data_IF_176847347259
#
_entry.id   IF_176847347259
#
_cell.length_a   1.000
_cell.length_b   1.000
_cell.length_c   1.000
_cell.angle_alpha   90.00
_cell.angle_beta   90.00
_cell.angle_gamma   90.00
#
_symmetry.space_group_name_H-M   'P 1'
#
loop_
_entity.id
_entity.type
_entity.pdbx_description
1 polymer ?
#
# COMPACT_ATOMS: atom_id res chain seq x y z
N UNK A 1 -2.83 19.80 7.76
CA UNK A 1 -3.56 18.78 6.74
C UNK A 1 -3.13 19.79 5.30
N UNK A 2 -3.51 20.97 5.33
CA UNK A 2 -3.92 21.40 4.28
C UNK A 2 -2.34 22.05 3.73
N UNK A 3 -1.50 22.45 4.07
CA UNK A 3 0.10 22.85 4.28
C UNK A 3 0.84 21.64 3.26
N UNK A 4 0.64 20.87 3.97
CA UNK A 4 1.18 19.30 3.59
C UNK A 4 0.91 18.73 1.86
N UNK A 5 0.04 18.44 1.92
CA UNK A 5 -1.00 18.36 0.68
C UNK A 5 -0.60 19.05 -0.68
N UNK A 6 -0.23 20.34 -0.42
CA UNK A 6 -0.04 21.67 -1.23
C UNK A 6 1.20 21.19 -1.62
N UNK A 7 2.27 21.32 -0.40
CA UNK A 7 3.88 20.46 -0.77
C UNK A 7 3.82 19.51 -1.96
N UNK A 8 2.55 18.14 -1.18
CA UNK A 8 3.12 16.65 -1.90
C UNK A 8 2.52 17.16 -3.46
N UNK A 9 1.46 17.86 -3.89
CA UNK A 9 1.49 18.50 -4.95
C UNK A 9 2.35 18.67 -6.28
N UNK A 10 3.55 19.85 -5.36
CA UNK A 10 3.92 20.51 -6.18
C UNK A 10 5.03 19.65 -6.04
N UNK A 11 5.20 18.87 -5.42
CA UNK A 11 6.66 17.99 -5.25
C UNK A 11 6.52 16.72 -6.22
N UNK A 12 5.78 16.11 -6.84
CA UNK A 12 5.37 15.20 -7.31
C UNK A 12 4.51 15.37 -8.37
N UNK A 13 5.30 15.44 -9.58
CA UNK A 13 4.24 15.71 -10.89
C UNK A 13 3.16 14.60 -11.27
N UNK A 14 3.44 13.14 -10.49
CA UNK A 14 2.75 12.23 -10.68
C UNK A 14 2.03 11.97 -9.79
N UNK A 15 1.44 12.31 -8.99
CA UNK A 15 0.48 12.58 -7.66
C UNK A 15 -0.68 12.85 -8.16
N UNK A 16 -2.00 12.58 -7.78
CA UNK A 16 -3.47 13.00 -8.35
C UNK A 16 -3.64 12.57 -9.92
N UNK A 17 -3.11 11.62 -10.42
CA UNK A 17 -3.23 11.73 -11.70
C UNK A 17 -4.07 10.14 -12.14
N UNK A 18 -4.05 9.14 -11.11
CA UNK A 18 -4.49 7.77 -11.15
C UNK A 18 -6.03 7.71 -11.52
N UNK A 19 -6.65 8.62 -11.19
CA UNK A 19 -8.35 8.48 -10.82
C UNK A 19 -8.94 8.01 -12.21
N UNK A 20 -8.29 8.17 -13.46
CA UNK A 20 -9.02 8.15 -14.71
C UNK A 20 -8.68 6.15 -14.97
N UNK A 21 -8.29 5.51 -14.05
CA UNK A 21 -7.93 4.17 -14.28
C UNK A 21 -9.37 3.16 -13.45
N UNK A 22 -10.07 4.39 -12.87
CA UNK A 22 -12.11 3.98 -12.34
C UNK A 22 -12.81 4.20 -13.38
N UNK A 23 -12.65 4.65 -14.51
CA UNK A 23 -13.02 5.37 -15.84
C UNK A 23 -14.63 4.37 -16.28
N UNK A 24 -14.10 2.49 -16.08
CA UNK A 24 -14.71 1.85 -16.36
C UNK A 24 -15.53 1.22 -15.85
N UNK A 25 -15.32 1.95 -14.44
CA UNK A 25 -16.01 1.46 -12.88
C UNK A 25 -17.16 2.70 -12.52
N UNK A 26 -17.04 3.60 -13.08
CA UNK A 26 -17.43 4.61 -12.60
C UNK A 26 -18.36 5.18 -14.08
N UNK A 27 -18.23 4.74 -15.38
CA UNK A 27 -19.51 5.52 -16.13
C UNK A 27 -20.45 4.48 -16.36
N UNK A 28 -20.11 2.87 -16.05
CA UNK A 28 -21.57 2.62 -15.89
C UNK A 28 -22.61 2.65 -14.76
N UNK A 29 -21.98 3.29 -13.38
CA UNK A 29 -23.00 4.10 -12.34
C UNK A 29 -23.53 5.19 -12.89
N UNK A 30 -22.47 5.92 -13.38
CA UNK A 30 -23.16 7.69 -14.14
C UNK A 30 -24.65 7.00 -14.93
N UNK A 31 -24.11 6.26 -15.92
CA UNK A 31 -25.69 5.83 -16.62
C UNK A 31 -26.63 4.99 -16.43
N UNK A 32 -26.03 4.80 -15.38
CA UNK A 32 -27.66 3.37 -14.40
C UNK A 32 -28.22 5.13 -13.46
N UNK A 33 -27.71 5.64 -13.46
CA UNK A 33 -28.17 7.56 -12.76
C UNK A 33 -28.80 8.02 -13.64
N UNK A 34 -28.52 7.60 -14.90
CA UNK A 34 -28.97 9.02 -16.13
C UNK A 34 -28.38 10.50 -15.48
N UNK A 35 -27.02 10.82 -14.57
CA UNK A 35 -26.91 11.48 -14.22
C UNK A 35 -25.78 12.38 -15.58
N UNK A 36 -26.22 14.33 -15.94
CA UNK A 36 -25.68 14.55 -16.13
C UNK A 36 -24.45 15.62 -15.70
N UNK A 37 -24.79 16.00 -14.93
CA UNK A 37 -23.94 16.91 -13.75
C UNK A 37 -23.56 16.03 -12.93
N UNK A 38 -21.93 16.67 -12.92
CA UNK A 38 -21.13 15.47 -12.15
C UNK A 38 -20.28 16.54 -11.13
N UNK A 39 -19.97 16.05 -9.72
CA UNK A 39 -18.88 16.64 -8.67
C UNK A 39 -17.70 15.72 -8.81
N UNK A 40 -16.31 15.99 -9.59
CA UNK A 40 -15.47 14.92 -8.96
C UNK A 40 -14.91 16.15 -7.56
N UNK A 41 -14.91 14.80 -6.55
CA UNK A 41 -14.74 15.54 -5.39
C UNK A 41 -13.25 15.11 -4.78
N UNK A 42 -12.46 15.94 -4.17
CA UNK A 42 -11.03 15.36 -3.99
C UNK A 42 -10.28 15.06 -5.43
N UNK A 43 -10.82 16.00 -6.34
CA UNK A 43 -10.45 15.23 -7.68
C UNK A 43 -8.97 15.49 -8.42
N UNK A 44 -8.00 15.86 -7.02
CA UNK A 44 -6.52 16.53 -7.38
C UNK A 44 -6.23 16.99 -8.79
N UNK A 45 -5.71 16.32 -9.96
CA UNK A 45 -5.24 16.96 -11.06
C UNK A 45 -6.17 17.01 -12.18
N UNK A 46 -7.48 16.41 -11.68
CA UNK A 46 -8.94 16.09 -12.53
C UNK A 46 -8.91 15.49 -13.74
N UNK A 47 -8.16 14.33 -13.63
CA UNK A 47 -7.68 13.16 -14.71
C UNK A 47 -9.01 12.58 -15.22
N UNK A 48 -10.02 12.36 -14.27
CA UNK A 48 -10.84 11.18 -14.38
C UNK A 48 -12.18 12.16 -14.91
N UNK A 49 -12.27 13.48 -14.22
CA UNK A 49 -13.77 14.28 -14.46
C UNK A 49 -13.04 15.01 -15.69
N UNK A 50 -11.94 15.32 -16.38
CA UNK A 50 -11.38 15.70 -18.01
C UNK A 50 -11.73 14.80 -18.98
N UNK A 51 -12.01 13.50 -18.50
CA UNK A 51 -12.02 12.31 -19.38
C UNK A 51 -14.07 12.51 -19.48
N UNK A 52 -14.27 12.36 -18.46
CA UNK A 52 -15.80 12.55 -18.32
C UNK A 52 -16.27 13.58 -19.42
N UNK A 53 -16.05 14.72 -18.87
CA UNK A 53 -16.41 16.08 -19.99
C UNK A 53 -16.12 15.88 -21.49
N UNK A 54 -14.87 15.29 -21.53
CA UNK A 54 -15.06 14.92 -23.72
C UNK A 54 -15.66 13.48 -23.47
N UNK A 55 -16.73 13.25 -22.97
CA UNK A 55 -17.74 12.09 -23.10
C UNK A 55 -19.23 12.60 -22.85
N UNK A 56 -19.40 14.19 -22.73
CA UNK A 56 -20.54 14.85 -22.27
C UNK A 56 -20.89 15.42 -20.94
N UNK A 57 -20.32 14.37 -20.05
CA UNK A 57 -21.17 14.88 -18.85
C UNK A 57 -20.61 16.95 -18.83
N UNK A 58 -20.94 17.00 -17.52
CA UNK A 58 -21.23 18.67 -17.16
C UNK A 58 -20.30 18.55 -16.10
N UNK A 59 -19.01 18.53 -15.53
CA UNK A 59 -17.84 18.41 -14.40
C UNK A 59 -17.76 19.72 -13.75
N UNK A 60 -17.93 19.64 -12.45
CA UNK A 60 -17.62 19.97 -12.06
C UNK A 60 -16.10 19.70 -10.93
N UNK A 61 -14.90 20.32 -11.11
CA UNK A 61 -13.68 19.90 -10.37
C UNK A 61 -13.58 20.73 -8.81
N UNK A 62 -13.48 19.96 -7.71
CA UNK A 62 -13.45 20.59 -6.22
C UNK A 62 -11.80 19.86 -5.70
N UNK A 63 -11.06 20.39 -5.15
CA UNK A 63 -9.76 20.21 -4.17
C UNK A 63 -9.64 20.89 -3.51
N UNK A 64 -9.72 21.00 -2.29
CA UNK A 64 -9.04 22.03 -1.29
C UNK A 64 -8.02 22.45 -1.32
N UNK A 65 -6.73 21.23 -1.95
CA UNK A 65 -5.21 21.24 -1.96
C UNK A 65 -5.02 21.32 -3.30
N UNK A 66 -5.61 21.98 -4.10
CA UNK A 66 -5.33 22.34 -5.90
C UNK A 66 -5.71 23.47 -6.19
N UNK A 67 -4.71 24.56 -6.25
CA UNK A 67 -5.47 26.01 -5.79
C UNK A 67 -6.67 25.97 -7.25
N UNK A 68 -6.19 25.56 -8.72
CA UNK A 68 -6.86 25.50 -9.78
C UNK A 68 -8.53 25.06 -9.51
N UNK A 69 -8.52 23.82 -8.24
CA UNK A 69 -9.78 23.78 -8.04
C UNK A 69 -10.57 23.89 -6.66
N UNK A 70 -9.94 24.81 -5.76
CA UNK A 70 -9.68 25.25 -4.55
C UNK A 70 -11.74 25.78 -4.19
N UNK A 71 -11.71 26.46 -4.93
CA UNK A 71 -13.40 26.68 -5.23
C UNK A 71 -13.97 25.70 -4.98
N UNK A 72 -15.24 26.14 -3.89
CA UNK A 72 -15.86 25.09 -3.62
C UNK A 72 -17.24 25.32 -4.59
N UNK A 73 -17.81 24.41 -5.50
CA UNK A 73 -18.62 24.94 -7.00
C UNK A 73 -19.88 24.67 -5.93
N UNK A 74 -20.98 25.78 -6.79
CA UNK A 74 -21.66 25.78 -6.26
C UNK A 74 -23.24 24.45 -6.85
N UNK A 75 -24.53 24.75 -5.99
CA UNK A 75 -25.28 24.07 -6.85
C UNK A 75 -25.38 22.74 -6.34
N UNK A 76 -26.79 22.08 -6.70
CA UNK A 76 -26.81 20.27 -6.50
C UNK A 76 -26.42 20.28 -8.01
N UNK A 77 -25.25 18.65 -7.65
CA UNK A 77 -25.04 17.12 -8.64
C UNK A 77 -25.98 16.40 -8.75
N UNK A 78 -26.14 15.48 -10.06
CA UNK A 78 -26.65 14.46 -9.94
C UNK A 78 -26.15 13.07 -9.61
N UNK A 79 -24.72 13.32 -9.39
CA UNK A 79 -23.77 12.48 -8.70
C UNK A 79 -22.38 13.32 -8.21
N UNK A 80 -22.26 12.79 -6.92
CA UNK A 80 -20.91 13.03 -6.70
C UNK A 80 -19.85 11.57 -6.57
N UNK A 81 -18.55 12.03 -7.28
CA UNK A 81 -17.05 10.90 -7.16
C UNK A 81 -16.40 11.18 -6.49
N UNK A 82 -16.28 10.64 -5.37
CA UNK A 82 -15.42 10.82 -4.11
C UNK A 82 -14.42 9.35 -4.24
N UNK A 83 -13.32 10.11 -4.59
CA UNK A 83 -12.76 8.56 -5.14
C UNK A 83 -11.16 9.08 -3.99
N UNK A 84 -10.42 8.11 -3.88
CA UNK A 84 -9.29 8.68 -2.93
C UNK A 84 -8.94 9.71 -2.31
N UNK A 85 -10.22 9.97 -1.57
CA UNK A 85 -10.30 10.91 -0.47
C UNK A 85 -10.43 10.74 1.03
N UNK A 86 -11.24 9.98 1.27
CA UNK A 86 -12.16 9.74 2.74
C UNK A 86 -10.78 9.38 3.65
N UNK A 87 -9.67 8.01 3.07
CA UNK A 87 -8.79 7.62 3.64
C UNK A 87 -7.44 8.84 4.37
N UNK A 88 -7.80 9.88 3.02
CA UNK A 88 -6.49 11.19 3.52
C UNK A 88 -7.43 11.87 4.70
N UNK A 89 -8.39 11.47 5.37
CA UNK A 89 -8.86 12.72 6.38
C UNK A 89 -8.75 12.20 7.61
N UNK A 90 -8.42 12.52 8.67
CA UNK A 90 -8.38 11.89 9.85
C UNK A 90 -9.85 11.54 10.22
N UNK A 91 -9.99 10.57 11.36
CA UNK A 91 -11.17 10.23 11.56
C UNK A 91 -12.04 11.26 12.38
N UNK A 92 -11.77 12.40 13.01
CA UNK A 92 -12.22 13.11 13.80
C UNK A 92 -12.78 14.47 12.71
N UNK A 93 -12.55 14.64 11.52
CA UNK A 93 -13.02 15.52 10.75
C UNK A 93 -13.71 15.09 9.69
N UNK A 94 -13.71 13.47 9.29
CA UNK A 94 -14.62 12.74 8.49
C UNK A 94 -16.15 13.14 8.48
N UNK A 95 -16.77 13.25 9.77
CA UNK A 95 -17.71 13.75 9.71
C UNK A 95 -18.56 15.49 9.03
N UNK A 96 -17.50 16.16 9.10
CA UNK A 96 -17.63 17.62 8.16
C UNK A 96 -17.69 17.01 6.99
N UNK A 97 -16.49 16.57 6.87
CA UNK A 97 -16.78 16.12 5.13
C UNK A 97 -17.41 15.72 4.46
N UNK A 98 -18.14 14.36 5.89
CA UNK A 98 -19.19 13.63 5.13
C UNK A 98 -20.72 14.45 4.54
N UNK A 99 -20.63 15.51 5.59
CA UNK A 99 -22.08 16.49 5.82
C UNK A 99 -21.60 17.36 4.34
N UNK A 100 -20.63 17.95 4.25
CA UNK A 100 -20.25 18.67 2.68
C UNK A 100 -20.70 17.87 1.80
N UNK A 101 -20.10 16.48 1.61
CA UNK A 101 -20.39 16.06 0.42
C UNK A 101 -21.77 15.14 0.17
N UNK A 102 -22.54 15.41 1.28
CA UNK A 102 -24.30 14.85 1.52
C UNK A 102 -25.13 16.10 0.65
N UNK A 103 -23.91 17.22 1.69
CA UNK A 103 -25.18 18.57 0.94
C UNK A 103 -25.21 19.23 -0.68
N UNK A 104 -24.42 18.11 -1.82
CA UNK A 104 -24.05 18.13 -2.45
C UNK A 104 -24.94 17.17 -3.60
N UNK A 105 -24.97 16.51 -3.21
CA UNK A 105 -26.16 15.18 -3.62
C UNK A 105 -26.14 14.14 -2.81
N UNK A 106 -27.46 13.52 -3.04
CA UNK A 106 -27.93 12.61 -2.80
C UNK A 106 -27.29 11.14 -3.04
N UNK A 107 -26.60 11.58 -4.59
CA UNK A 107 -25.95 10.08 -5.10
C UNK A 107 -24.60 10.24 -4.88
N UNK A 108 -23.80 9.18 -4.38
CA UNK A 108 -22.65 9.81 -4.52
C UNK A 108 -21.73 8.24 -4.48
N UNK A 109 -20.66 7.92 -4.97
CA UNK A 109 -19.82 6.62 -5.35
C UNK A 109 -18.51 7.30 -4.35
N UNK A 110 -18.38 6.01 -3.64
CA UNK A 110 -17.24 6.80 -2.98
C UNK A 110 -16.34 5.47 -3.35
N UNK A 111 -14.68 5.45 -3.26
CA UNK A 111 -13.77 4.23 -3.78
C UNK A 111 -13.01 5.02 -2.51
N UNK A 112 -12.44 4.30 -1.71
CA UNK A 112 -11.49 4.03 -0.87
C UNK A 112 -10.75 3.33 -0.45
N UNK A 113 -9.21 3.93 -0.32
CA UNK A 113 -8.60 2.82 0.13
C UNK A 113 -8.18 2.27 1.21
N UNK A 114 -8.15 0.65 1.20
CA UNK A 114 -8.22 0.34 2.66
C UNK A 114 -6.42 -0.49 3.56
N UNK A 115 -5.32 0.35 2.83
CA UNK A 115 -4.36 0.19 3.01
C UNK A 115 -3.60 1.58 3.21
N UNK A 116 -2.25 1.56 3.75
CA UNK A 116 -1.21 2.69 3.58
C UNK A 116 -1.25 2.97 2.61
N UNK A 117 -0.49 4.08 2.10
CA UNK A 117 -0.37 4.74 0.87
C UNK A 117 1.01 4.67 0.56
N UNK A 118 2.06 3.89 -0.72
CA UNK A 118 3.31 4.46 -1.10
C UNK A 118 3.90 6.32 -0.25
N UNK A 119 3.01 6.97 -0.56
CA UNK A 119 3.23 8.37 -0.49
C UNK A 119 3.60 8.71 1.57
N UNK A 120 4.43 9.57 1.67
CA UNK A 120 4.55 10.42 3.09
C UNK A 120 4.64 11.61 2.49
N UNK A 121 3.68 11.99 3.83
CA UNK A 121 3.69 13.71 3.35
C UNK A 121 5.05 14.61 3.79
N UNK A 122 5.00 16.13 4.20
CA UNK A 122 6.47 16.55 4.16
C UNK A 122 7.05 16.68 5.97
N UNK A 123 6.03 16.29 6.82
CA UNK A 123 6.37 15.88 8.09
C UNK A 123 6.13 14.72 8.23
N UNK A 124 6.18 13.51 7.10
CA UNK A 124 6.93 12.23 7.67
C UNK A 124 5.52 11.12 7.45
N UNK A 125 4.77 12.00 8.14
CA UNK A 125 3.31 10.70 8.67
C UNK A 125 2.83 10.25 7.17
N UNK A 126 2.01 8.79 6.79
CA UNK A 126 1.62 8.57 5.68
C UNK A 126 0.33 9.49 5.37
N UNK A 127 0.14 9.54 4.21
CA UNK A 127 -0.62 10.37 3.36
C UNK A 127 -2.05 9.47 3.57
N UNK A 128 -2.16 8.43 4.21
CA UNK A 128 -3.77 8.04 4.63
C UNK A 128 -3.65 7.96 5.91
N UNK A 129 -4.65 8.76 6.41
CA UNK A 129 -4.57 8.60 7.96
C UNK A 129 -5.90 7.77 8.24
N UNK A 130 -7.27 7.54 7.72
CA UNK A 130 -8.22 6.59 8.03
C UNK A 130 -7.61 5.61 7.28
N UNK A 131 -7.35 4.53 7.93
CA UNK A 131 -6.94 3.18 7.59
C UNK A 131 -8.39 2.20 8.08
N UNK A 132 -9.52 1.63 7.89
CA UNK A 132 -10.25 0.95 8.60
C UNK A 132 -11.03 0.21 7.27
N UNK A 133 -11.65 -1.09 8.01
CA UNK A 133 -12.10 -2.06 7.19
C UNK A 133 -13.39 -1.88 6.33
N UNK A 134 -13.82 -2.22 5.61
CA UNK A 134 -15.03 -1.72 4.57
C UNK A 134 -16.19 -1.98 5.74
N UNK A 135 -16.66 -2.78 6.50
CA UNK A 135 -17.52 -2.75 7.47
C UNK A 135 -17.78 -1.76 8.23
N UNK A 136 -16.77 -0.97 8.45
CA UNK A 136 -16.31 0.31 9.40
C UNK A 136 -17.11 1.65 8.36
N UNK A 137 -16.36 1.30 7.35
CA UNK A 137 -16.93 2.28 6.29
C UNK A 137 -18.31 2.84 5.82
N UNK A 138 -18.66 1.08 5.81
CA UNK A 138 -20.26 1.24 5.66
C UNK A 138 -21.07 1.79 6.69
N UNK A 139 -20.72 1.21 8.15
CA UNK A 139 -21.30 2.08 9.43
C UNK A 139 -20.74 3.78 9.08
N UNK A 140 -20.06 3.89 8.97
CA UNK A 140 -19.47 5.54 8.81
C UNK A 140 -20.51 6.33 7.99
N UNK A 141 -20.52 5.82 6.67
CA UNK A 141 -21.42 6.06 6.04
C UNK A 141 -22.76 5.99 6.04
N UNK A 142 -23.30 5.64 6.59
CA UNK A 142 -24.91 4.95 7.37
C UNK A 142 -25.91 6.36 7.38
N UNK A 143 -25.04 7.41 8.23
CA UNK A 143 -26.07 8.59 8.81
C UNK A 143 -26.06 9.26 7.91
N UNK A 144 -25.25 9.73 7.19
CA UNK A 144 -25.34 10.90 5.90
C UNK A 144 -26.25 10.21 4.89
N UNK A 145 -26.32 8.81 4.19
CA UNK A 145 -26.96 8.27 2.86
C UNK A 145 -27.74 7.24 3.39
N UNK A 146 -29.20 7.58 2.57
CA UNK A 146 -29.98 6.38 2.81
C UNK A 146 -29.66 4.71 2.39
N UNK A 147 -28.42 4.45 1.61
CA UNK A 147 -28.58 3.67 1.23
C UNK A 147 -27.51 3.68 0.91
N UNK A 148 -26.08 2.54 1.80
CA UNK A 148 -24.38 1.93 1.04
C UNK A 148 -24.39 0.86 0.60
N UNK A 149 -24.46 0.62 -0.53
CA UNK A 149 -24.50 -0.78 -1.00
C UNK A 149 -22.67 -0.77 -1.77
N UNK A 150 -22.29 -1.86 -1.27
CA UNK A 150 -20.97 -2.34 -1.79
C UNK A 150 -21.08 -2.45 -3.44
N UNK A 151 -20.01 -2.04 -3.99
CA UNK A 151 -20.02 -1.99 -5.59
C UNK A 151 -18.56 -2.46 -5.77
N UNK A 152 -18.21 -3.39 -7.16
CA UNK A 152 -17.03 -3.65 -7.66
C UNK A 152 -16.00 -2.69 -7.53
N UNK A 153 -14.81 -2.18 -7.23
CA UNK A 153 -14.09 -1.60 -7.57
C UNK A 153 -12.80 -2.32 -8.21
N UNK A 154 -12.07 -1.22 -8.79
CA UNK A 154 -10.66 -1.74 -9.81
C UNK A 154 -9.43 -2.49 -8.61
N UNK A 155 -9.50 -1.84 -7.47
CA UNK A 155 -8.10 -2.11 -6.62
C UNK A 155 -8.73 -3.25 -5.56
N UNK A 156 -8.16 -4.54 -4.74
CA UNK A 156 -8.61 -5.55 -4.08
C UNK A 156 -8.33 -4.86 -2.59
N UNK A 157 -7.70 -3.73 -2.70
CA UNK A 157 -7.20 -2.93 -1.54
C UNK A 157 -7.48 -1.75 -1.28
N UNK A 158 -9.25 -1.35 -1.90
CA UNK A 158 -9.94 -0.71 -1.56
C UNK A 158 -11.37 -1.17 -1.64
N UNK A 159 -12.36 -0.53 -1.47
CA UNK A 159 -13.98 -0.97 -1.25
C UNK A 159 -14.62 0.61 -2.26
N UNK A 160 -15.42 0.01 -2.70
CA UNK A 160 -16.44 0.62 -3.60
C UNK A 160 -17.96 0.69 -3.44
N UNK A 161 -18.63 1.99 -2.61
CA UNK A 161 -19.51 1.92 -2.28
C UNK A 161 -20.63 2.95 -2.61
N UNK A 162 -21.81 2.68 -3.54
CA UNK A 162 -22.58 3.95 -3.61
C UNK A 162 -23.98 4.26 -2.65
N UNK A 163 -24.27 5.10 -2.90
CA UNK A 163 -25.37 6.15 -2.02
C UNK A 163 -26.89 5.88 -2.15
N UNK A 164 -26.78 4.82 -3.41
CA UNK A 164 -28.16 4.38 -3.96
C UNK A 164 -27.82 2.57 -4.85
N UNK A 165 -28.53 1.95 -4.58
CA UNK A 165 -28.63 0.79 -5.51
C UNK A 165 -28.45 0.64 -6.94
N UNK A 166 -27.12 0.22 -7.26
CA UNK A 166 -27.40 0.19 -8.95
C UNK A 166 -28.00 -1.37 -9.14
N UNK A 167 -28.54 -1.27 -10.43
CA UNK A 167 -29.20 -1.85 -11.47
C UNK A 167 -28.42 -3.27 -11.37
N UNK A 168 -28.43 -4.44 -11.12
CA UNK A 168 -27.96 -5.36 -10.93
C UNK A 168 -26.99 -6.09 -12.89
N UNK A 169 -27.64 -5.26 -13.61
CA UNK A 169 -27.13 -5.25 -14.56
C UNK A 169 -26.04 -4.50 -14.65
N UNK A 170 -25.94 -3.11 -13.82
CA UNK A 170 -24.36 -2.58 -13.78
C UNK A 170 -23.68 -2.62 -13.06
N UNK A 171 -23.77 -4.11 -12.28
CA UNK A 171 -22.68 -4.41 -11.62
C UNK A 171 -22.46 -5.50 -12.12
N UNK A 172 -22.90 -6.53 -12.76
CA UNK A 172 -22.70 -7.19 -13.90
C UNK A 172 -21.41 -6.67 -14.80
N UNK A 173 -22.01 -5.45 -15.39
CA UNK A 173 -21.16 -5.00 -15.95
C UNK A 173 -19.45 -4.91 -15.36
N UNK A 174 -19.86 -4.21 -14.87
CA UNK A 174 -18.41 -3.55 -14.05
C UNK A 174 -17.66 -5.25 -13.61
N UNK A 175 -18.77 -6.17 -12.88
CA UNK A 175 -17.67 -7.02 -12.46
C UNK A 175 -17.16 -8.00 -13.75
N UNK A 176 -17.78 -8.10 -14.99
CA UNK A 176 -17.27 -8.21 -16.25
C UNK A 176 -16.04 -7.52 -16.89
N UNK A 177 -16.06 -5.96 -16.33
CA UNK A 177 -14.91 -5.58 -16.77
C UNK A 177 -13.49 -5.16 -16.19
N UNK A 178 -14.03 -5.89 -14.64
CA UNK A 178 -12.98 -6.31 -13.74
C UNK A 178 -12.40 -7.67 -14.29
N UNK A 179 -13.35 -8.38 -14.18
CA UNK A 179 -13.36 -10.08 -15.01
C UNK A 179 -11.68 -10.17 -16.73
N UNK A 180 -12.27 -8.75 -17.10
CA UNK A 180 -11.38 -8.65 -18.23
C UNK A 180 -10.24 -7.74 -18.00
N UNK A 181 -9.94 -6.72 -17.29
CA UNK A 181 -8.76 -6.31 -17.06
C UNK A 181 -7.98 -7.43 -16.05
N UNK A 182 -8.37 -8.32 -14.89
CA UNK A 182 -7.52 -9.36 -14.71
C UNK A 182 -6.88 -10.20 -15.18
N UNK A 183 -8.18 -10.45 -16.17
CA UNK A 183 -7.29 -11.61 -17.26
C UNK A 183 -6.28 -10.97 -18.31
N UNK A 184 -6.95 -9.67 -18.81
CA UNK A 184 -5.16 -8.65 -19.01
C UNK A 184 -4.03 -9.15 -18.67
N UNK A 185 -4.33 -8.64 -17.02
CA UNK A 185 -3.01 -8.76 -16.53
C UNK A 185 -2.51 -9.57 -15.92
N UNK A 186 -2.90 -11.10 -16.15
CA UNK A 186 -2.64 -12.43 -15.89
C UNK A 186 -1.82 -12.76 -17.34
N UNK A 187 -2.28 -12.15 -18.31
CA UNK A 187 -1.97 -12.82 -19.55
C UNK A 187 -0.68 -12.02 -19.67
N UNK A 188 -0.67 -10.51 -19.56
CA UNK A 188 1.08 -9.89 -19.62
C UNK A 188 2.05 -10.36 -18.41
N UNK A 189 1.47 -11.17 -16.85
CA UNK A 189 2.23 -11.82 -16.55
C UNK A 189 2.67 -13.12 -17.03
N UNK A 190 2.00 -13.70 -17.69
CA UNK A 190 2.67 -14.91 -18.15
C UNK A 190 3.42 -14.43 -19.36
N UNK A 191 3.37 -13.69 -20.01
CA UNK A 191 4.30 -13.17 -21.55
C UNK A 191 5.38 -12.47 -20.57
N UNK A 192 5.52 -12.11 -19.51
CA UNK A 192 6.63 -11.96 -19.06
C UNK A 192 7.45 -12.56 -18.27
N UNK A 193 6.70 -13.76 -17.85
CA UNK A 193 7.68 -14.60 -16.79
C UNK A 193 9.07 -15.09 -17.54
N UNK A 194 9.31 -15.81 -18.84
CA UNK A 194 10.62 -16.69 -18.73
C UNK A 194 11.66 -15.39 -18.48
N UNK A 195 11.20 -13.79 -18.82
CA UNK A 195 12.23 -12.76 -18.23
C UNK A 195 12.46 -12.94 -16.77
N UNK A 196 11.35 -12.61 -16.09
CA UNK A 196 11.41 -12.59 -14.86
C UNK A 196 12.38 -14.14 -13.92
N UNK A 197 11.83 -15.10 -14.66
CA UNK A 197 12.78 -15.74 -14.01
C UNK A 197 14.22 -15.86 -14.21
N UNK A 198 14.63 -16.09 -15.59
CA UNK A 198 15.85 -15.53 -16.04
C UNK A 198 16.17 -14.42 -15.31
N UNK A 199 16.05 -13.33 -15.86
CA UNK A 199 16.24 -12.33 -14.60
C UNK A 199 16.62 -12.16 -13.11
N UNK A 200 15.60 -13.11 -12.31
CA UNK A 200 16.01 -13.44 -11.09
C UNK A 200 16.99 -13.95 -11.02
N UNK A 201 17.47 -15.09 -11.58
CA UNK A 201 18.38 -16.10 -11.71
C UNK A 201 19.88 -15.58 -11.68
N UNK A 202 19.85 -14.07 -12.44
CA UNK A 202 21.13 -13.65 -13.02
C UNK A 202 21.69 -12.79 -11.34
N UNK A 203 20.52 -12.29 -11.16
CA UNK A 203 20.74 -11.61 -10.00
C UNK A 203 21.06 -12.42 -8.68
N UNK A 204 20.34 -13.70 -8.47
CA UNK A 204 20.76 -14.86 -7.23
C UNK A 204 22.27 -14.66 -7.70
N UNK A 205 22.56 -15.37 -8.64
CA UNK A 205 23.95 -15.46 -8.86
C UNK A 205 24.97 -14.34 -8.29
N UNK A 206 24.53 -12.94 -8.13
CA UNK A 206 25.40 -11.66 -7.85
C UNK A 206 25.76 -12.22 -6.04
N UNK A 207 24.70 -12.67 -5.40
CA UNK A 207 25.10 -13.37 -4.21
C UNK A 207 24.24 -12.16 -3.17
N UNK A 208 24.32 -12.10 -1.51
CA UNK A 208 23.56 -11.01 -1.06
C UNK A 208 24.78 -10.27 -0.21
N UNK A 209 26.10 -10.14 -1.52
CA UNK A 209 27.01 -8.87 -0.96
C UNK A 209 26.16 -7.82 -0.68
N UNK A 210 25.80 -7.26 -1.43
CA UNK A 210 25.36 -5.93 -1.83
C UNK A 210 24.48 -5.77 -0.37
N UNK A 211 23.99 -6.63 0.52
CA UNK A 211 23.17 -6.24 1.63
C UNK A 211 24.48 -6.64 2.50
N UNK A 212 25.68 -7.16 2.77
CA UNK A 212 26.59 -7.60 3.20
C UNK A 212 27.25 -6.30 3.64
N UNK A 213 27.41 -5.87 2.46
CA UNK A 213 28.29 -4.52 1.79
C UNK A 213 27.30 -3.06 3.15
N UNK A 214 26.40 -3.52 2.87
CA UNK A 214 25.31 -2.49 3.96
C UNK A 214 25.63 -2.69 5.22
N UNK A 215 25.16 -3.72 5.72
CA UNK A 215 25.13 -4.60 6.83
C UNK A 215 26.48 -4.30 7.86
N UNK A 216 27.45 -4.74 7.32
CA UNK A 216 28.45 -5.26 7.68
C UNK A 216 29.13 -4.00 8.98
N UNK A 217 29.50 -4.36 10.30
CA UNK A 217 29.48 -3.62 11.32
C UNK A 217 28.85 -2.58 11.86
N UNK A 218 27.59 -2.60 11.37
CA UNK A 218 26.67 -1.56 11.47
C UNK A 218 25.03 -2.24 12.20
N UNK A 219 24.54 -0.66 12.60
CA UNK A 219 23.75 -1.22 13.71
C UNK A 219 22.38 -1.01 12.67
N UNK A 220 21.37 -2.20 13.06
CA UNK A 220 20.57 -2.39 11.86
C UNK A 220 18.84 -3.09 13.13
N UNK A 221 18.34 -1.99 11.83
CA UNK A 221 16.71 -2.20 12.76
C UNK A 221 15.87 -2.93 11.10
N UNK A 222 15.38 -4.08 12.17
CA UNK A 222 14.78 -5.05 10.88
C UNK A 222 13.20 -4.50 11.23
N UNK A 223 12.08 -3.87 10.47
CA UNK A 223 11.14 -3.34 11.14
C UNK A 223 10.10 -4.77 9.89
N UNK A 224 9.35 -5.29 10.93
CA UNK A 224 8.26 -6.01 10.51
C UNK A 224 7.22 -5.14 10.83
N UNK A 225 5.84 -6.11 10.06
CA UNK A 225 4.62 -5.14 10.09
C UNK A 225 3.36 -5.65 10.71
N UNK A 226 3.78 -5.91 12.18
CA UNK A 226 2.75 -6.25 13.04
C UNK A 226 1.96 -4.91 13.55
N UNK A 227 0.69 -5.08 13.53
CA UNK A 227 -0.64 -3.98 14.08
C UNK A 227 0.08 -3.38 15.58
N UNK A 228 0.73 -4.00 16.34
CA UNK A 228 1.10 -3.80 17.82
C UNK A 228 2.28 -2.73 17.11
N UNK A 229 3.06 -2.01 16.40
CA UNK A 229 4.24 -0.93 16.06
C UNK A 229 3.00 0.46 16.48
N UNK A 230 1.52 0.32 16.40
CA UNK A 230 0.45 1.45 16.35
C UNK A 230 0.76 2.10 17.52
N UNK A 231 0.74 1.08 18.74
CA UNK A 231 0.69 1.28 20.03
C UNK A 231 2.16 2.08 20.80
N UNK A 232 3.12 2.49 19.91
CA UNK A 232 4.39 2.59 20.46
C UNK A 232 5.44 3.56 20.03
N UNK A 233 6.15 4.09 20.47
CA UNK A 233 6.48 5.46 19.74
C UNK A 233 7.89 5.37 19.89
N UNK A 234 8.47 4.23 18.44
CA UNK A 234 9.69 3.55 18.23
C UNK A 234 10.52 4.49 17.19
N UNK A 235 9.96 5.67 16.84
CA UNK A 235 10.14 6.07 15.65
C UNK A 235 11.94 6.40 15.58
N UNK A 236 12.09 6.95 16.82
CA UNK A 236 13.38 7.94 16.66
C UNK A 236 14.39 6.75 17.16
N UNK A 237 13.82 5.38 17.52
CA UNK A 237 14.76 4.78 17.80
C UNK A 237 15.18 3.83 16.81
N UNK A 238 14.01 3.19 15.31
CA UNK A 238 14.31 2.95 14.36
C UNK A 238 15.18 3.67 13.67
N UNK A 239 14.76 4.91 13.65
CA UNK A 239 15.31 5.93 12.51
C UNK A 239 17.11 6.23 13.12
N UNK A 240 17.29 5.94 14.48
CA UNK A 240 18.76 6.10 15.11
C UNK A 240 19.68 4.71 14.82
N UNK A 241 19.30 3.73 13.74
CA UNK A 241 19.71 2.58 13.52
C UNK A 241 20.73 2.92 12.23
N UNK A 242 21.96 2.63 11.70
CA UNK A 242 22.38 2.96 10.57
C UNK A 242 21.83 2.09 9.13
N UNK A 243 20.94 0.56 9.36
CA UNK A 243 20.31 0.39 8.38
C UNK A 243 19.52 0.17 8.90
N UNK A 244 17.88 0.60 8.17
CA UNK A 244 17.06 0.04 8.15
C UNK A 244 16.27 -0.47 7.60
N UNK A 245 15.80 -1.67 7.96
CA UNK A 245 15.66 -2.83 6.64
C UNK A 245 13.51 -2.97 7.25
N UNK A 246 12.77 -2.78 5.94
CA UNK A 246 11.36 -2.62 6.14
C UNK A 246 10.46 -3.91 5.24
N UNK A 247 9.81 -4.63 5.47
CA UNK A 247 9.34 -5.93 4.85
C UNK A 247 7.93 -5.16 4.19
N UNK A 248 7.93 -6.24 2.97
CA UNK A 248 6.97 -5.77 1.78
C UNK A 248 7.03 -4.38 1.08
N UNK A 249 5.66 -3.67 1.73
CA UNK A 249 5.25 -2.13 1.42
C UNK A 249 6.54 -1.17 2.16
N UNK A 250 6.26 -2.09 3.27
CA UNK A 250 6.99 -1.52 4.63
C UNK A 250 6.02 0.21 5.22
N UNK A 251 4.66 -0.36 5.56
CA UNK A 251 3.97 0.89 6.05
C UNK A 251 4.81 1.87 7.02
N UNK A 252 4.14 3.04 7.01
CA UNK A 252 5.10 3.80 7.56
C UNK A 252 3.93 5.21 8.00
N UNK A 253 3.64 4.79 9.53
CA UNK A 253 2.23 5.54 9.93
C UNK A 253 2.89 7.30 10.50
N UNK A 254 3.83 6.98 11.13
CA UNK A 254 4.32 8.70 11.23
C UNK A 254 5.90 8.38 11.79
N UNK A 255 6.82 9.43 11.76
CA UNK A 255 7.79 9.78 12.49
C UNK A 255 8.29 9.29 13.21
N UNK A 256 7.25 9.78 14.51
CA UNK A 256 7.56 9.26 15.98
C UNK A 256 7.31 7.87 16.06
N UNK A 257 6.28 6.89 14.91
CA UNK A 257 5.69 5.88 15.53
C UNK A 257 6.25 4.75 14.96
N UNK A 258 6.90 4.71 14.01
CA UNK A 258 7.82 3.60 13.38
C UNK A 258 8.71 4.28 12.16
N UNK A 259 9.14 5.59 12.66
CA UNK A 259 10.04 6.45 11.48
C UNK A 259 10.23 6.49 10.76
N UNK A 260 10.68 7.08 9.76
CA UNK A 260 10.86 7.01 8.35
C UNK A 260 11.48 7.01 7.50
N UNK A 261 12.99 6.31 8.06
CA UNK A 261 14.24 5.72 7.53
C UNK A 261 13.85 4.09 6.70
N UNK A 262 14.40 4.02 5.73
CA UNK A 262 13.81 3.04 5.03
C UNK A 262 15.44 2.61 3.83
N UNK A 263 16.20 2.20 4.31
CA UNK A 263 17.70 1.94 3.99
C UNK A 263 17.58 0.94 2.22
N UNK A 264 16.59 -0.39 3.10
CA UNK A 264 16.58 -1.37 2.13
C UNK A 264 14.76 -2.21 2.54
N UNK A 265 14.14 -2.10 1.61
CA UNK A 265 12.96 -2.68 0.77
C UNK A 265 13.09 -4.40 0.75
N UNK A 266 13.06 -4.91 1.63
CA UNK A 266 12.84 -6.46 1.71
C UNK A 266 11.55 -6.83 1.38
N UNK A 267 11.46 -8.00 0.01
CA UNK A 267 9.91 -7.90 0.00
C UNK A 267 9.54 -9.63 -0.73
N UNK A 268 8.71 -9.88 -0.24
CA UNK A 268 8.07 -11.17 -0.97
C UNK A 268 6.59 -10.97 -2.38
N UNK A 269 6.46 -9.30 -2.30
CA UNK A 269 5.19 -9.14 -3.07
C UNK A 269 5.76 -8.14 -4.17
N UNK A 270 5.71 -8.03 -5.10
CA UNK A 270 5.57 -6.88 -5.99
C UNK A 270 6.14 -5.57 -5.64
N UNK A 271 6.72 -4.88 -5.40
CA UNK A 271 6.56 -3.28 -5.41
C UNK A 271 6.95 -2.40 -6.74
N UNK A 272 6.76 -1.45 -6.36
CA UNK A 272 6.84 -0.10 -7.36
C UNK A 272 7.88 0.16 -7.57
N UNK A 273 8.66 0.48 -8.51
CA UNK A 273 9.74 1.95 -8.61
C UNK A 273 9.54 2.97 -7.59
N UNK A 274 8.17 3.33 -8.05
CA UNK A 274 8.39 4.71 -7.83
C UNK A 274 7.85 4.74 -5.82
N UNK A 275 7.45 3.37 -5.22
CA UNK A 275 7.59 3.25 -4.07
C UNK A 275 9.25 3.25 -3.57
N UNK A 276 9.88 2.50 -4.49
CA UNK A 276 11.80 2.38 -4.20
C UNK A 276 12.02 3.93 -4.34
N UNK A 277 12.01 4.82 -5.08
CA UNK A 277 12.38 5.94 -4.93
C UNK A 277 11.75 7.19 -4.20
N UNK A 278 10.33 7.11 -4.12
CA UNK A 278 10.11 7.93 -2.93
C UNK A 278 10.59 7.36 -1.30
N UNK A 279 10.86 6.42 -1.07
CA UNK A 279 11.78 6.12 0.36
C UNK A 279 13.37 6.19 0.75
N UNK A 280 13.85 6.87 -0.95
CA UNK A 280 15.36 6.66 -0.83
C UNK A 280 16.12 5.75 -0.59
N UNK A 281 15.35 3.95 -1.31
CA UNK A 281 15.75 3.16 -0.41
C UNK A 281 17.42 3.38 -1.57
N UNK A 282 18.79 2.33 -0.39
CA UNK A 282 19.54 2.14 -1.27
C UNK A 282 19.62 0.68 -1.92
N UNK A 283 18.80 -0.04 -1.37
CA UNK A 283 18.69 -1.56 -1.98
C UNK A 283 17.30 -2.12 -1.58
N UNK A 284 16.78 -3.06 -3.10
CA UNK A 284 15.78 -3.76 -2.59
C UNK A 284 16.23 -5.17 -2.92
N UNK A 285 15.48 -6.09 -1.98
CA UNK A 285 16.05 -7.36 -1.51
C UNK A 285 14.37 -8.39 -2.19
N UNK A 286 14.91 -9.02 -2.81
CA UNK A 286 13.69 -10.15 -3.51
C UNK A 286 13.78 -11.13 -2.66
N UNK A 287 13.13 -11.06 -1.59
CA UNK A 287 12.73 -12.73 -0.57
C UNK A 287 12.03 -13.97 -0.90
N UNK A 288 11.02 -14.17 -2.12
CA UNK A 288 10.38 -15.16 -1.79
C UNK A 288 11.03 -16.28 -3.46
N UNK A 289 11.24 -17.73 -2.96
CA UNK A 289 12.01 -18.09 -4.46
C UNK A 289 11.11 -18.04 -5.36
N UNK A 290 9.52 -17.83 -5.70
CA UNK A 290 8.62 -18.02 -6.67
C UNK A 290 9.28 -16.52 -7.29
N UNK A 291 9.70 -16.82 -8.65
CA UNK A 291 10.15 -15.92 -9.51
C UNK A 291 8.84 -15.14 -10.62
N UNK A 292 8.11 -16.00 -10.86
CA UNK A 292 6.60 -15.34 -11.28
C UNK A 292 6.34 -13.86 -11.30
N UNK A 293 6.69 -13.17 -9.96
CA UNK A 293 6.23 -12.30 -9.84
C UNK A 293 7.13 -11.16 -9.53
N UNK A 294 8.54 -11.90 -10.07
CA UNK A 294 9.99 -10.59 -10.11
C UNK A 294 9.43 -9.59 -10.60
N UNK A 295 10.04 -8.31 -9.75
CA UNK A 295 10.09 -7.05 -10.38
C UNK A 295 10.73 -7.13 -11.65
N UNK A 296 10.81 -6.60 -12.99
CA UNK A 296 11.73 -6.71 -14.03
C UNK A 296 12.26 -5.18 -13.60
N UNK A 297 12.14 -4.31 -13.02
CA UNK A 297 13.15 -2.76 -13.24
C UNK A 297 14.02 -3.26 -12.14
N UNK A 298 14.26 -4.30 -11.19
CA UNK A 298 15.12 -4.69 -10.87
C UNK A 298 16.57 -5.36 -11.34
N UNK A 299 16.27 -5.39 -12.91
CA UNK A 299 17.38 -5.42 -13.69
C UNK A 299 17.68 -4.14 -14.10
N UNK A 300 17.05 -3.15 -13.98
CA UNK A 300 17.50 -2.09 -14.33
C UNK A 300 19.04 -1.67 -13.43
N UNK A 301 20.34 -1.70 -14.12
CA UNK A 301 21.81 -1.92 -13.52
C UNK A 301 21.85 0.14 -13.20
N UNK A 302 20.91 0.57 -12.72
CA UNK A 302 21.07 2.12 -11.83
C UNK A 302 20.63 1.79 -10.49
N UNK A 303 19.72 0.87 -10.54
CA UNK A 303 19.23 0.32 -8.81
C UNK A 303 19.81 -0.44 -8.63
N UNK A 304 20.06 -0.64 -6.95
CA UNK A 304 21.25 -1.91 -6.51
C UNK A 304 19.72 -3.02 -6.18
N UNK A 305 20.12 -3.96 -6.42
CA UNK A 305 18.78 -5.11 -6.48
C UNK A 305 19.56 -6.86 -6.36
N UNK A 306 18.99 -7.36 -5.03
CA UNK A 306 19.48 -8.59 -4.62
C UNK A 306 17.99 -9.61 -4.48
N UNK A 307 18.84 -10.47 -4.57
CA UNK A 307 17.60 -11.96 -4.54
C UNK A 307 18.67 -12.87 -3.59
N UNK A 308 16.96 -13.33 -2.84
CA UNK A 308 17.30 -14.55 -1.57
C UNK A 308 17.95 -15.55 -2.17
N UNK A 309 18.36 -16.45 -2.11
CA UNK A 309 19.02 -17.26 -2.93
C UNK A 309 17.78 -18.52 -2.36
N UNK A 310 17.58 -19.39 -3.26
CA UNK A 310 16.64 -20.75 -2.90
C UNK A 310 17.26 -21.80 -2.24
N UNK A 311 18.32 -21.74 -2.05
CA UNK A 311 19.10 -22.61 -1.50
C UNK A 311 19.26 -22.24 -0.11
N UNK A 312 19.26 -21.01 0.28
CA UNK A 312 18.96 -20.28 1.86
C UNK A 312 17.62 -20.77 2.14
N UNK A 313 16.26 -20.30 1.42
CA UNK A 313 15.50 -20.49 1.98
C UNK A 313 14.84 -21.83 1.68
N UNK A 314 15.74 -22.72 1.34
CA UNK A 314 15.52 -24.65 1.44
C UNK A 314 15.74 -24.80 2.98
N UNK A 315 17.42 -24.36 3.65
CA UNK A 315 18.15 -24.72 4.48
C UNK A 315 16.85 -24.23 5.66
N UNK A 316 16.64 -23.00 5.61
CA UNK A 316 15.78 -22.42 6.55
C UNK A 316 14.39 -22.79 6.54
N UNK A 317 13.87 -23.33 5.70
CA UNK A 317 12.61 -24.22 5.56
C UNK A 317 13.28 -25.42 6.63
N UNK A 318 14.50 -26.53 6.42
CA UNK A 318 14.27 -27.30 7.07
C UNK A 318 14.42 -26.92 8.58
N UNK A 319 15.47 -26.05 9.08
CA UNK A 319 15.44 -25.55 9.90
C UNK A 319 14.32 -25.00 11.11
N UNK A 320 13.18 -24.90 10.26
CA UNK A 320 11.91 -24.34 11.07
C UNK A 320 10.49 -25.11 10.87
N UNK A 321 11.38 -25.78 10.30
CA UNK A 321 10.05 -27.36 9.83
C UNK A 321 8.98 -26.92 9.26
N UNK A 322 8.59 -25.68 8.41
CA UNK A 322 7.68 -24.72 7.51
C UNK A 322 8.72 -23.66 6.68
N UNK A 323 7.43 -23.03 6.15
CA UNK A 323 7.90 -22.67 5.03
C UNK A 323 8.34 -20.86 6.13
N UNK A 324 9.05 -20.15 5.64
CA UNK A 324 9.60 -18.76 6.43
C UNK A 324 8.75 -17.75 5.85
N UNK A 325 8.50 -16.81 7.09
CA UNK A 325 7.75 -15.33 6.54
C UNK A 325 9.02 -14.75 5.91
N UNK A 326 8.27 -13.71 5.94
CA UNK A 326 9.70 -12.30 4.95
C UNK A 326 10.06 -11.79 5.95
N UNK A 327 9.91 -11.62 7.26
CA UNK A 327 10.70 -11.61 8.52
C UNK A 327 11.83 -12.39 8.52
N UNK A 328 11.62 -13.33 9.00
CA UNK A 328 12.42 -14.48 9.22
C UNK A 328 13.66 -14.90 8.60
N UNK A 329 13.83 -14.71 6.93
CA UNK A 329 13.93 -14.59 5.39
C UNK A 329 15.27 -13.37 5.89
N UNK A 330 14.37 -11.96 6.03
CA UNK A 330 15.14 -11.29 6.42
C UNK A 330 16.35 -10.68 7.30
N UNK A 331 15.80 -11.52 8.37
CA UNK A 331 16.78 -12.02 9.47
C UNK A 331 17.76 -12.64 9.23
N UNK A 332 17.46 -13.79 8.84
CA UNK A 332 18.59 -14.42 8.08
C UNK A 332 19.28 -14.08 7.40
N UNK A 333 18.97 -13.25 6.55
CA UNK A 333 19.76 -12.39 5.77
C UNK A 333 20.41 -11.12 5.99
N UNK A 334 20.56 -10.42 7.25
CA UNK A 334 20.77 -10.14 8.07
C UNK A 334 21.99 -10.23 8.72
N UNK A 335 21.86 -11.10 9.04
CA UNK A 335 22.97 -12.10 10.34
C UNK A 335 24.00 -12.91 9.21
N UNK A 336 23.72 -13.08 7.74
CA UNK A 336 24.47 -13.35 7.19
C UNK A 336 25.90 -12.20 6.74
N UNK A 337 25.18 -10.93 7.21
CA UNK A 337 25.86 -10.03 7.10
C UNK A 337 26.85 -9.10 7.94
N UNK A 338 27.17 -10.09 8.91
CA UNK A 338 27.84 -9.26 10.33
C UNK A 338 27.44 -8.39 10.76
N UNK A 339 26.39 -7.73 10.87
CA UNK A 339 25.67 -6.41 11.65
C UNK A 339 26.33 -6.38 12.85
N UNK A 340 26.34 -5.23 14.04
CA UNK A 340 27.45 -4.90 14.62
C UNK A 340 26.50 -5.07 15.95
N UNK A 341 25.00 -4.94 15.59
CA UNK A 341 23.67 -4.65 16.54
C UNK A 341 23.03 -5.40 15.53
N UNK A 342 21.84 -5.40 15.97
CA UNK A 342 20.39 -6.18 15.14
C UNK A 342 19.44 -6.13 16.02
N UNK A 343 17.95 -4.98 15.87
CA UNK A 343 16.85 -4.66 16.91
C UNK A 343 15.62 -5.28 15.79
N UNK A 344 14.93 -5.91 16.77
CA UNK A 344 13.91 -6.46 15.70
C UNK A 344 12.65 -5.42 16.33
N UNK A 345 11.69 -4.87 15.53
CA UNK A 345 10.70 -4.24 16.04
C UNK A 345 9.25 -4.99 15.07
N UNK A 346 8.43 -4.89 15.82
CA UNK A 346 7.02 -5.76 15.09
C UNK A 346 7.09 -7.11 14.69
N UNK A 347 7.87 -7.50 15.50
CA UNK A 347 8.02 -9.78 15.21
C UNK A 347 7.34 -9.70 16.69
N UNK A 348 5.94 -9.88 16.54
CA UNK A 348 4.81 -10.52 17.52
C UNK A 348 4.32 -12.32 17.20
N UNK A 349 4.94 -12.43 15.85
CA UNK A 349 4.20 -14.10 16.10
C UNK A 349 3.31 -13.38 15.30
N UNK A 350 2.79 -12.79 14.65
CA UNK A 350 1.65 -12.39 14.09
C UNK A 350 0.70 -12.48 15.01
N UNK A 351 0.74 -12.18 16.72
CA UNK A 351 -0.48 -12.00 17.36
C UNK A 351 -1.08 -11.00 17.37
N UNK A 352 -0.70 -10.11 17.13
CA UNK A 352 -1.24 -8.48 16.27
C UNK A 352 -1.80 -8.45 14.73
N UNK A 353 -1.56 -9.63 13.97
CA UNK A 353 -2.01 -9.46 12.87
C UNK A 353 -0.89 -8.68 11.94
N UNK A 354 -1.18 -8.68 11.06
CA UNK A 354 -0.33 -7.04 10.15
C UNK A 354 -1.25 -5.53 9.52
N UNK A 355 -0.38 -4.75 9.39
CA UNK A 355 -0.58 -3.55 9.03
C UNK A 355 -0.61 -3.42 7.75
N UNK A 356 -0.26 -4.73 6.58
CA UNK A 356 -0.47 -4.85 5.19
C UNK A 356 -1.47 -5.55 4.75
N UNK A 357 -1.86 -6.36 6.06
CA UNK A 357 -2.74 -7.27 5.15
C UNK A 357 -4.00 -7.78 6.63
N UNK A 358 -5.02 -8.10 6.67
CA UNK A 358 -6.03 -8.30 7.06
C UNK A 358 -6.50 -9.86 7.66
N UNK A 359 -5.68 -10.47 6.68
CA UNK A 359 -5.63 -12.07 7.12
C UNK A 359 -5.30 -12.43 8.50
N UNK A 360 -6.39 -13.74 8.96
CA UNK A 360 -5.79 -13.88 10.09
C UNK A 360 -4.61 -14.90 9.94
N UNK A 361 -4.54 -15.52 11.50
CA UNK A 361 -3.51 -16.64 11.68
C UNK A 361 -3.42 -18.08 10.66
N UNK A 362 -5.07 -18.21 11.14
CA UNK A 362 -5.41 -19.50 10.54
C UNK A 362 -4.67 -19.31 8.95
N UNK A 363 -5.19 -18.33 8.17
CA UNK A 363 -5.73 -18.41 6.70
C UNK A 363 -3.85 -17.86 6.33
N UNK A 364 -3.42 -17.61 7.18
CA UNK A 364 -1.60 -17.53 6.62
C UNK A 364 -1.10 -18.92 6.76
N UNK A 365 -0.16 -18.83 5.27
CA UNK A 365 0.63 -20.48 4.57
C UNK A 365 1.57 -20.92 6.04
N UNK A 366 1.54 -20.24 7.05
CA UNK A 366 3.03 -19.79 8.05
C UNK A 366 2.80 -20.60 9.32
N UNK A 367 3.82 -21.23 10.24
CA UNK A 367 3.57 -21.57 11.34
C UNK A 367 4.66 -20.51 11.97
N UNK A 368 3.69 -19.08 12.55
CA UNK A 368 4.37 -18.35 13.33
C UNK A 368 4.55 -19.11 14.48
N UNK A 369 4.30 -20.44 15.11
CA UNK A 369 4.58 -20.84 16.77
C UNK A 369 5.99 -21.32 16.29
N UNK A 370 6.30 -22.11 15.48
CA UNK A 370 7.72 -22.21 14.85
C UNK A 370 8.94 -21.57 14.82
N UNK A 371 8.33 -20.56 13.91
CA UNK A 371 9.43 -18.81 13.68
C UNK A 371 9.55 -18.00 14.91
N UNK A 372 8.46 -18.06 16.16
CA UNK A 372 8.60 -17.33 17.44
C UNK A 372 9.83 -18.25 17.96
N UNK A 373 9.83 -19.75 18.08
CA UNK A 373 10.55 -20.21 18.71
C UNK A 373 11.92 -20.11 18.05
N UNK A 374 12.03 -20.13 16.61
CA UNK A 374 13.08 -19.95 16.04
C UNK A 374 14.15 -18.59 16.62
N UNK A 375 13.32 -17.74 16.35
CA UNK A 375 13.66 -16.19 16.61
C UNK A 375 14.25 -16.13 18.44
N UNK A 376 13.57 -16.85 19.59
CA UNK A 376 13.86 -16.97 20.60
C UNK A 376 15.12 -17.23 20.65
N UNK A 377 15.68 -18.89 20.01
CA UNK A 377 16.71 -19.46 20.25
C UNK A 377 17.64 -18.22 20.38
N UNK A 378 17.46 -17.58 18.41
CA UNK A 378 18.71 -16.56 18.24
C UNK A 378 18.68 -15.37 18.75
N UNK A 379 18.16 -14.94 19.54
CA UNK A 379 17.96 -13.77 20.42
C UNK A 379 19.12 -14.45 21.90
N UNK A 380 18.72 -15.39 22.37
CA UNK A 380 19.48 -16.13 23.45
C UNK A 380 21.02 -16.74 23.00
N UNK A 381 20.95 -17.03 21.86
CA UNK A 381 22.20 -17.33 21.74
C UNK A 381 23.01 -15.67 21.07
N UNK A 382 22.31 -14.85 20.33
CA UNK A 382 23.33 -13.96 19.74
C UNK A 382 23.01 -12.54 20.81
N UNK A 383 24.04 -12.35 21.69
CA UNK A 383 24.06 -11.16 22.29
C UNK A 383 24.12 -9.60 21.51
N UNK A 384 24.56 -9.58 20.03
CA UNK A 384 23.90 -8.43 19.26
C UNK A 384 22.48 -8.64 18.69
N UNK A 385 21.35 -9.50 19.36
CA UNK A 385 20.08 -9.82 18.77
C UNK A 385 19.32 -9.36 19.27
N UNK A 386 18.76 -8.19 19.75
CA UNK A 386 17.45 -7.70 20.60
C UNK A 386 16.09 -7.74 19.58
N UNK A 387 14.73 -7.31 20.56
CA UNK A 387 14.06 -7.16 20.35
C UNK A 387 12.92 -5.88 21.18
N UNK A 388 12.05 -5.39 20.21
CA UNK A 388 11.85 -3.81 20.53
C UNK A 388 10.14 -4.18 20.83
#
# INVERSE_FOLDING_TARGET
MATEYLKLHAQNPEYGKTSLRLLGYVLPLLEDLNAKRVLDFGCGKGALGKKLQSLGYDVSFYDPYVPEFAKDPEGQFDAVLCTDVMEHIPESELNGVLEAIASKSANVLFVISLTFADALLSDGSNAHYTIKPPAWWQQRLAPYFSNVTEVPTRQDTAVGYTSWAPKNDTVAQISQHRKLERRAAKRSELYNRPLREIGSYLLERKKLSALADLTKGKSVALVGNAKSLREKSLGGEIDAHDVVIRLNRGPIMSTEISGQKTTVLATSIPISMGLFKQRGCELALWLTPKRKKFPLWFLKKKYNCAVFPKSHHKALSRTIGSRPTSGVMALHSVLDGEPSQVTLFGFDGFASGSLSSDMTAEQAPHDFVSEQTYIDQLVERLPFLTRA
#
